data_IF_249932194943
#
_entry.id   IF_249932194943
#
_cell.length_a   1.000
_cell.length_b   1.000
_cell.length_c   1.000
_cell.angle_alpha   90.00
_cell.angle_beta   90.00
_cell.angle_gamma   90.00
#
_symmetry.space_group_name_H-M   'P 1'
#
loop_
_entity.id
_entity.type
_entity.pdbx_description
1 polymer ?
#
# COMPACT_ATOMS: atom_id res chain seq x y z
N UNK A 1 -60.20 22.82 0.21
CA UNK A 1 -60.43 21.45 -0.32
C UNK A 1 -61.10 21.69 -1.95
N UNK A 2 -59.87 21.02 -2.99
CA UNK A 2 -58.89 20.41 -2.61
C UNK A 2 -57.30 20.88 -3.45
N UNK A 3 -56.12 20.70 -3.14
CA UNK A 3 -55.07 19.95 -3.73
C UNK A 3 -54.48 19.82 -4.99
N UNK A 4 -53.32 20.43 -5.41
CA UNK A 4 -51.97 19.09 -5.85
C UNK A 4 -51.63 18.83 -6.45
N UNK A 5 -50.42 18.76 -7.05
CA UNK A 5 -49.08 18.43 -6.90
C UNK A 5 -47.63 18.83 -8.13
N UNK A 6 -46.88 18.79 -7.21
CA UNK A 6 -45.56 18.69 -7.97
C UNK A 6 -44.64 19.95 -8.48
N UNK A 7 -43.42 20.19 -8.78
CA UNK A 7 -42.33 19.44 -8.09
C UNK A 7 -41.12 20.51 -7.71
N UNK A 8 -40.27 20.28 -7.50
CA UNK A 8 -38.81 20.98 -6.98
C UNK A 8 -38.33 21.42 -8.51
N UNK A 9 -37.96 22.84 -8.83
CA UNK A 9 -36.95 23.05 -9.38
C UNK A 9 -35.27 23.24 -8.83
N UNK A 10 -34.87 22.84 -8.57
CA UNK A 10 -33.18 23.36 -8.10
C UNK A 10 -32.23 22.85 -9.05
N UNK A 11 -31.75 23.31 -10.04
CA UNK A 11 -30.62 23.17 -11.05
C UNK A 11 -30.31 24.13 -11.79
N UNK A 12 -29.42 25.23 -11.25
CA UNK A 12 -29.37 25.95 -11.71
C UNK A 12 -28.28 26.90 -10.60
N UNK A 13 -27.81 26.46 -10.12
CA UNK A 13 -26.16 26.89 -9.27
C UNK A 13 -24.89 26.30 -9.58
N UNK A 14 -24.56 25.25 -10.95
CA UNK A 14 -23.78 24.31 -10.67
C UNK A 14 -23.19 24.80 -12.25
N UNK A 15 -23.32 25.82 -13.16
CA UNK A 15 -22.79 26.29 -14.30
C UNK A 15 -21.35 27.41 -14.22
N UNK A 16 -20.97 27.60 -13.27
CA UNK A 16 -19.97 28.35 -12.94
C UNK A 16 -18.33 27.57 -13.07
N UNK A 17 -17.76 27.16 -14.02
CA UNK A 17 -16.79 26.78 -14.51
C UNK A 17 -16.11 25.73 -15.38
N UNK A 18 -16.73 26.19 -16.70
CA UNK A 18 -16.71 25.60 -18.00
C UNK A 18 -15.51 26.28 -18.51
N UNK A 19 -14.53 26.03 -18.47
CA UNK A 19 -13.66 26.75 -19.43
C UNK A 19 -13.38 26.09 -20.65
N UNK A 20 -14.27 26.82 -21.43
CA UNK A 20 -14.03 26.64 -23.21
C UNK A 20 -12.48 25.89 -23.45
N UNK A 21 -12.67 24.96 -23.85
CA UNK A 21 -11.61 24.04 -24.51
C UNK A 21 -12.03 24.95 -26.29
N UNK A 22 -11.60 25.77 -26.64
CA UNK A 22 -11.44 26.02 -28.04
C UNK A 22 -11.24 24.91 -28.88
N UNK A 23 -12.16 25.06 -29.56
CA UNK A 23 -11.65 23.98 -31.27
C UNK A 23 -10.26 23.49 -31.78
N UNK A 24 -9.77 22.79 -31.11
CA UNK A 24 -8.28 22.51 -32.08
C UNK A 24 -9.01 20.85 -33.16
N UNK A 25 -8.33 21.19 -34.49
CA UNK A 25 -9.16 20.63 -35.52
C UNK A 25 -9.14 19.27 -35.35
N UNK A 26 -10.13 18.50 -35.19
CA UNK A 26 -10.55 17.18 -35.03
C UNK A 26 -10.43 16.38 -36.46
N UNK A 27 -9.39 15.98 -36.63
CA UNK A 27 -9.22 14.65 -37.58
C UNK A 27 -10.64 14.02 -37.78
N UNK A 28 -10.97 13.69 -39.10
CA UNK A 28 -12.19 13.01 -39.18
C UNK A 28 -11.83 12.01 -38.78
N UNK A 29 -12.04 10.85 -37.77
CA UNK A 29 -11.53 9.78 -37.16
C UNK A 29 -11.39 9.37 -35.59
N UNK A 30 -11.30 10.36 -35.02
CA UNK A 30 -11.12 10.50 -33.37
C UNK A 30 -12.83 10.25 -32.78
N UNK A 31 -12.64 8.99 -31.50
CA UNK A 31 -13.86 9.00 -31.42
C UNK A 31 -14.09 10.33 -29.99
N UNK A 32 -15.30 10.93 -29.65
CA UNK A 32 -15.28 11.94 -28.82
C UNK A 32 -14.82 11.75 -27.82
N UNK A 33 -14.25 12.33 -26.55
CA UNK A 33 -13.57 12.58 -25.79
C UNK A 33 -14.13 13.04 -25.24
N UNK A 34 -14.55 12.12 -23.37
CA UNK A 34 -15.52 13.23 -22.77
C UNK A 34 -14.50 13.12 -21.00
N UNK A 35 -15.45 13.95 -20.42
CA UNK A 35 -14.94 14.08 -18.99
C UNK A 35 -16.59 12.82 -17.97
N UNK A 36 -15.62 11.66 -17.08
CA UNK A 36 -16.38 10.75 -16.50
C UNK A 36 -17.94 11.60 -15.42
N UNK A 37 -19.15 11.18 -15.93
CA UNK A 37 -20.03 11.46 -14.66
C UNK A 37 -20.02 10.93 -13.99
N UNK A 38 -20.79 11.65 -12.67
CA UNK A 38 -20.61 10.84 -11.60
C UNK A 38 -21.36 9.28 -11.48
N UNK A 39 -21.85 9.25 -12.28
CA UNK A 39 -22.48 7.60 -12.53
C UNK A 39 -21.25 6.32 -13.15
N UNK A 40 -20.45 7.17 -13.89
CA UNK A 40 -19.51 6.22 -14.76
C UNK A 40 -18.22 6.16 -13.87
N UNK A 41 -18.12 7.38 -12.78
CA UNK A 41 -16.92 7.44 -11.58
C UNK A 41 -17.29 6.43 -10.59
N UNK A 42 -18.13 6.34 -10.64
CA UNK A 42 -19.12 5.01 -9.36
C UNK A 42 -18.78 3.70 -9.73
N UNK A 43 -19.21 3.59 -11.11
CA UNK A 43 -18.75 2.38 -11.92
C UNK A 43 -17.77 1.57 -12.01
N UNK A 44 -16.17 2.85 -12.09
CA UNK A 44 -15.30 2.52 -12.46
C UNK A 44 -14.64 2.19 -10.96
N UNK A 45 -15.02 2.69 -9.93
CA UNK A 45 -14.78 2.59 -8.46
C UNK A 45 -14.77 1.29 -8.33
N UNK A 46 -16.39 0.86 -8.37
CA UNK A 46 -16.67 -0.32 -7.93
C UNK A 46 -15.85 -1.37 -8.53
N UNK A 47 -15.86 -1.51 -10.39
CA UNK A 47 -15.12 -2.51 -10.87
C UNK A 47 -13.62 -2.31 -10.18
N UNK A 48 -13.10 -1.20 -10.13
CA UNK A 48 -11.54 -1.55 -9.77
C UNK A 48 -11.47 -1.90 -7.65
N UNK A 49 -12.71 -1.67 -7.10
CA UNK A 49 -12.78 -2.11 -6.08
C UNK A 49 -13.68 -3.78 -5.73
N UNK A 50 -13.62 -4.03 -7.00
CA UNK A 50 -14.13 -5.67 -6.88
C UNK A 50 -12.56 -6.46 -7.77
N UNK A 51 -11.95 -5.94 -8.51
CA UNK A 51 -10.85 -6.64 -8.76
C UNK A 51 -9.75 -6.45 -7.79
N UNK A 52 -9.72 -5.78 -7.17
CA UNK A 52 -8.90 -5.17 -5.51
C UNK A 52 -8.89 -6.64 -4.67
N UNK A 53 -10.86 -6.59 -4.68
CA UNK A 53 -11.51 -7.41 -3.42
C UNK A 53 -10.62 -9.09 -4.07
N UNK A 54 -10.91 -9.31 -5.29
CA UNK A 54 -10.52 -10.65 -6.06
C UNK A 54 -8.83 -10.72 -5.35
N UNK A 55 -7.79 -9.68 -5.56
CA UNK A 55 -6.67 -10.36 -5.39
C UNK A 55 -6.42 -10.22 -4.37
N UNK A 56 -6.93 -9.49 -3.07
CA UNK A 56 -6.92 -9.43 -1.68
C UNK A 56 -7.39 -10.63 -1.17
N UNK A 57 -8.45 -11.18 -1.72
CA UNK A 57 -9.36 -12.68 -1.28
C UNK A 57 -8.31 -13.44 -1.64
N UNK A 58 -7.72 -13.90 -3.15
CA UNK A 58 -6.80 -14.88 -3.70
C UNK A 58 -5.56 -14.56 -2.68
N UNK A 59 -5.27 -13.47 -2.54
CA UNK A 59 -3.85 -13.21 -1.43
C UNK A 59 -4.17 -13.81 -0.07
N UNK A 60 -5.31 -13.35 0.79
CA UNK A 60 -5.76 -14.16 2.08
C UNK A 60 -5.51 -15.44 2.02
N UNK A 61 -6.41 -16.69 1.00
CA UNK A 61 -6.63 -17.36 0.41
C UNK A 61 -5.26 -18.29 0.51
N UNK A 62 -4.26 -18.20 -0.67
CA UNK A 62 -3.01 -18.69 -0.55
C UNK A 62 -1.75 -18.31 0.50
N UNK A 63 -1.89 -17.14 1.18
CA UNK A 63 -1.75 -17.02 2.79
C UNK A 63 -2.18 -17.74 3.82
N UNK A 64 -3.40 -17.92 3.61
CA UNK A 64 -3.80 -19.24 4.75
C UNK A 64 -3.50 -20.33 4.67
N UNK A 65 -3.75 -21.09 3.37
CA UNK A 65 -3.28 -22.47 3.00
C UNK A 65 -1.91 -22.79 3.43
N UNK A 66 -1.33 -21.73 3.19
CA UNK A 66 0.62 -21.40 3.22
C UNK A 66 0.32 -21.37 4.81
N UNK A 67 0.15 -20.98 5.37
CA UNK A 67 0.30 -20.58 7.08
C UNK A 67 -0.35 -22.36 7.54
N UNK A 68 -1.20 -22.91 6.90
CA UNK A 68 -2.14 -24.49 7.59
C UNK A 68 -0.62 -25.36 7.34
N UNK A 69 -0.29 -25.30 6.34
CA UNK A 69 0.71 -26.06 5.57
C UNK A 69 1.92 -25.94 6.36
N UNK A 70 2.88 -24.60 6.92
CA UNK A 70 3.95 -24.16 7.36
C UNK A 70 3.73 -25.10 9.03
N UNK A 71 2.05 -24.68 9.48
CA UNK A 71 2.06 -25.52 10.97
C UNK A 71 2.20 -27.18 10.39
N UNK A 72 1.53 -27.61 9.96
CA UNK A 72 1.51 -29.05 9.69
C UNK A 72 3.22 -29.46 9.21
N UNK A 73 4.29 -28.47 8.38
CA UNK A 73 4.98 -29.14 7.89
C UNK A 73 6.67 -29.04 9.33
N UNK A 74 6.23 -28.27 10.58
CA UNK A 74 7.45 -27.81 11.34
C UNK A 74 6.73 -28.38 12.65
N UNK A 75 5.29 -28.92 12.32
CA UNK A 75 5.16 -29.71 13.95
C UNK A 75 5.59 -30.93 14.15
N UNK A 76 6.44 -30.71 15.24
CA UNK A 76 6.88 -32.49 15.82
C UNK A 76 6.25 -33.69 15.43
N UNK A 77 4.35 -33.57 16.04
CA UNK A 77 3.60 -34.24 15.90
C UNK A 77 3.31 -34.18 14.38
N UNK A 78 4.13 -34.00 13.13
CA UNK A 78 3.42 -34.51 12.00
C UNK A 78 4.63 -34.36 10.98
N UNK A 79 5.20 -33.74 10.05
CA UNK A 79 6.39 -34.27 9.50
C UNK A 79 7.36 -33.73 10.20
N UNK A 80 7.31 -32.55 11.40
CA UNK A 80 8.58 -32.22 12.45
C UNK A 80 9.91 -32.00 11.34
N UNK A 81 9.97 -30.67 9.95
CA UNK A 81 11.15 -30.60 9.71
C UNK A 81 11.43 -28.86 10.36
N UNK A 82 12.76 -28.89 11.01
CA UNK A 82 13.11 -28.02 12.01
C UNK A 82 13.79 -26.60 11.50
N UNK A 83 13.75 -26.45 10.14
CA UNK A 83 14.35 -25.69 9.49
C UNK A 83 13.65 -24.68 8.92
N UNK A 84 13.06 -23.41 9.00
CA UNK A 84 11.72 -22.81 8.59
C UNK A 84 12.07 -21.98 7.74
N UNK A 85 13.31 -21.26 8.34
CA UNK A 85 14.14 -19.99 7.17
C UNK A 85 15.24 -20.68 6.01
N UNK A 86 15.57 -21.78 5.96
CA UNK A 86 15.59 -23.33 4.93
C UNK A 86 14.65 -23.22 3.90
N UNK A 87 13.57 -23.44 4.63
CA UNK A 87 12.40 -23.65 3.67
C UNK A 87 11.57 -22.49 2.74
N UNK A 88 11.76 -21.88 3.46
CA UNK A 88 11.33 -20.22 3.10
C UNK A 88 12.27 -19.86 2.07
N UNK A 89 13.57 -19.94 1.77
CA UNK A 89 14.66 -19.92 1.16
C UNK A 89 14.76 -20.57 -0.04
N UNK A 90 14.42 -21.93 0.38
CA UNK A 90 14.02 -23.17 -1.42
C UNK A 90 12.82 -22.05 -1.53
N UNK A 91 11.70 -21.59 -1.27
CA UNK A 91 10.44 -21.22 -1.69
C UNK A 91 10.98 -19.59 -2.40
N UNK A 92 11.77 -18.94 -1.60
CA UNK A 92 12.85 -17.75 -3.18
C UNK A 92 12.71 -18.78 -4.05
N UNK A 93 13.44 -19.34 -4.50
CA UNK A 93 14.30 -20.22 -5.45
C UNK A 93 12.91 -20.97 -6.43
N UNK A 94 12.09 -21.64 -5.65
CA UNK A 94 10.49 -22.08 -6.53
C UNK A 94 10.09 -20.71 -7.21
N UNK A 95 9.72 -19.58 -6.59
CA UNK A 95 9.13 -18.62 -7.14
C UNK A 95 10.22 -18.26 -8.43
N UNK A 96 11.55 -17.83 -8.00
CA UNK A 96 12.61 -17.33 -9.36
C UNK A 96 12.00 -18.43 -10.56
N UNK A 97 11.99 -19.39 -10.10
CA UNK A 97 11.66 -21.00 -11.48
C UNK A 97 10.40 -20.12 -11.90
N UNK A 98 9.31 -20.95 -10.93
CA UNK A 98 8.12 -20.16 -11.57
C UNK A 98 7.59 -19.21 -12.27
N UNK A 99 8.67 -17.62 -11.81
CA UNK A 99 8.72 -16.20 -12.52
C UNK A 99 9.27 -16.83 -13.96
N UNK A 100 10.27 -17.12 -14.07
CA UNK A 100 10.91 -17.29 -15.22
C UNK A 100 10.36 -18.52 -16.23
N UNK A 101 9.44 -19.16 -15.66
CA UNK A 101 8.47 -20.45 -16.51
C UNK A 101 7.43 -19.59 -17.02
N UNK A 102 6.93 -18.68 -16.39
CA UNK A 102 5.50 -18.15 -16.90
C UNK A 102 5.78 -16.91 -18.13
N UNK A 103 7.21 -16.29 -17.74
CA UNK A 103 7.85 -15.42 -18.92
C UNK A 103 8.74 -16.18 -20.05
N UNK A 104 8.77 -17.62 -19.80
CA UNK A 104 8.91 -18.24 -21.31
C UNK A 104 8.23 -18.96 -22.18
N UNK A 105 7.00 -19.04 -21.09
CA UNK A 105 6.02 -19.90 -21.82
C UNK A 105 4.99 -18.54 -22.27
N UNK A 106 4.51 -17.60 -21.80
CA UNK A 106 3.74 -16.53 -22.27
C UNK A 106 4.54 -15.04 -21.98
N UNK A 107 5.79 -15.12 -23.42
CA UNK A 107 6.76 -14.09 -23.05
C UNK A 107 5.40 -12.56 -23.69
N UNK A 108 4.85 -13.03 -24.35
CA UNK A 108 3.73 -11.43 -24.61
C UNK A 108 2.67 -10.96 -23.43
N UNK A 109 3.03 -11.35 -22.60
CA UNK A 109 2.16 -11.11 -21.44
C UNK A 109 3.07 -11.10 -20.04
N UNK A 110 3.78 -11.67 -20.00
CA UNK A 110 5.12 -11.44 -18.96
C UNK A 110 6.07 -11.49 -19.14
N UNK A 111 6.76 -10.79 -20.04
CA UNK A 111 8.15 -10.25 -20.31
C UNK A 111 8.00 -9.09 -21.26
N UNK A 112 8.30 -7.86 -20.47
CA UNK A 112 8.53 -6.32 -20.54
C UNK A 112 9.45 -6.46 -21.55
N UNK A 113 9.45 -5.18 -22.35
CA UNK A 113 10.01 -4.57 -23.30
C UNK A 113 10.91 -4.41 -23.29
N UNK A 114 11.74 -4.01 -22.08
CA UNK A 114 12.55 -3.86 -21.70
C UNK A 114 13.25 -4.10 -20.44
N UNK A 115 14.77 -4.47 -19.85
CA UNK A 115 15.11 -5.33 -18.90
C UNK A 115 16.13 -4.11 -18.22
N UNK A 116 16.13 -4.06 -16.85
CA UNK A 116 17.05 -3.05 -15.80
C UNK A 116 18.81 -3.42 -16.00
N UNK A 117 19.08 -2.50 -16.45
CA UNK A 117 20.84 -2.16 -16.45
C UNK A 117 21.23 -2.30 -15.52
N UNK A 118 22.36 -3.24 -15.29
CA UNK A 118 23.17 -3.70 -14.16
C UNK A 118 23.47 -2.97 -13.16
N UNK A 119 23.42 -1.39 -13.45
CA UNK A 119 23.67 -0.13 -12.80
C UNK A 119 22.56 -0.50 -11.90
N UNK A 120 21.26 -0.36 -12.53
CA UNK A 120 19.74 0.21 -11.83
C UNK A 120 19.13 -0.93 -11.37
N UNK A 121 19.61 -2.08 -11.25
CA UNK A 121 19.31 -3.83 -10.91
C UNK A 121 19.80 -3.28 -9.31
N UNK A 122 21.05 -3.35 -9.10
CA UNK A 122 22.05 -3.08 -8.20
C UNK A 122 21.64 -1.84 -7.45
N UNK A 123 21.06 -1.10 -7.80
CA UNK A 123 20.45 0.51 -7.13
C UNK A 123 19.18 0.34 -6.33
N UNK A 124 18.14 -0.73 -7.08
CA UNK A 124 16.81 -0.27 -7.15
C UNK A 124 16.40 -1.71 -6.59
N UNK A 125 16.82 -2.56 -7.24
CA UNK A 125 16.20 -4.19 -6.96
C UNK A 125 16.85 -4.65 -5.76
N UNK A 126 17.88 -4.94 -5.55
CA UNK A 126 18.72 -5.73 -4.85
C UNK A 126 18.77 -4.58 -3.35
N UNK A 127 18.32 -3.62 -2.83
CA UNK A 127 17.97 -3.11 -1.61
C UNK A 127 16.38 -3.84 -1.24
N UNK A 128 16.03 -3.70 -2.34
CA UNK A 128 14.15 -3.94 -1.86
C UNK A 128 14.73 -5.64 -1.46
N UNK A 129 14.82 -6.49 -2.42
CA UNK A 129 15.26 -7.85 -2.34
C UNK A 129 15.85 -8.12 -0.60
N UNK A 130 16.92 -7.69 -0.40
CA UNK A 130 17.93 -7.81 0.53
C UNK A 130 17.15 -7.40 1.54
N UNK A 131 15.97 -6.47 1.64
CA UNK A 131 15.30 -6.13 2.97
C UNK A 131 14.37 -7.05 3.29
N UNK A 132 13.95 -7.57 2.27
CA UNK A 132 12.92 -8.50 2.80
C UNK A 132 13.66 -10.13 3.06
N UNK A 133 14.82 -10.30 2.46
CA UNK A 133 15.24 -11.31 3.26
C UNK A 133 16.04 -11.09 4.64
N UNK A 134 15.94 -9.77 5.32
CA UNK A 134 16.27 -9.24 6.43
C UNK A 134 15.21 -9.45 7.77
N UNK A 135 14.20 -8.84 6.69
CA UNK A 135 12.64 -8.55 7.39
C UNK A 135 11.95 -10.23 7.85
N UNK A 136 12.55 -10.94 6.66
CA UNK A 136 11.47 -12.49 6.82
C UNK A 136 12.47 -13.03 8.12
N UNK A 137 13.86 -13.05 7.78
CA UNK A 137 15.29 -13.36 8.88
C UNK A 137 14.96 -13.04 10.32
N UNK A 138 14.89 -11.80 10.38
CA UNK A 138 14.88 -11.40 11.81
C UNK A 138 13.44 -11.32 12.62
N UNK A 139 12.62 -11.64 11.80
CA UNK A 139 10.58 -11.64 11.90
C UNK A 139 11.16 -13.22 12.96
N UNK A 140 11.82 -13.91 11.87
CA UNK A 140 11.74 -15.55 12.78
C UNK A 140 12.67 -15.84 13.45
N UNK A 141 14.02 -15.09 13.69
CA UNK A 141 14.91 -14.91 14.76
C UNK A 141 13.91 -14.25 15.89
N UNK A 142 13.33 -13.04 15.97
CA UNK A 142 12.95 -12.63 17.00
C UNK A 142 11.55 -14.20 17.69
N UNK A 143 11.12 -14.56 16.32
CA UNK A 143 10.19 -15.57 17.34
C UNK A 143 10.33 -16.62 18.09
N UNK A 144 12.39 -16.73 18.10
CA UNK A 144 12.85 -18.06 18.68
C UNK A 144 13.45 -17.37 20.59
N UNK A 145 13.22 -16.09 20.69
CA UNK A 145 13.14 -15.30 21.88
C UNK A 145 12.04 -14.86 22.13
N UNK A 146 11.05 -14.35 21.71
CA UNK A 146 9.57 -13.52 22.83
C UNK A 146 8.27 -14.51 22.19
N UNK A 147 7.57 -14.12 22.61
CA UNK A 147 6.02 -14.77 22.55
C UNK A 147 5.68 -14.51 21.13
N UNK A 148 4.48 -14.92 20.82
CA UNK A 148 3.84 -14.76 19.39
C UNK A 148 2.67 -13.83 19.50
N UNK A 149 2.37 -13.34 20.89
CA UNK A 149 1.82 -12.21 20.81
C UNK A 149 2.63 -11.20 21.20
N UNK A 150 3.60 -10.98 21.84
CA UNK A 150 4.83 -9.66 21.69
C UNK A 150 5.39 -9.52 20.61
N UNK A 151 5.41 -10.58 19.50
CA UNK A 151 6.11 -10.42 18.62
C UNK A 151 4.86 -9.40 17.59
N UNK A 152 3.76 -9.91 17.67
CA UNK A 152 2.54 -9.08 16.89
C UNK A 152 2.03 -8.11 17.52
N UNK A 153 2.10 -7.74 18.38
CA UNK A 153 2.36 -6.61 19.15
C UNK A 153 3.70 -5.79 18.70
N UNK A 154 4.34 -5.54 18.57
CA UNK A 154 5.64 -4.84 17.98
C UNK A 154 5.74 -4.73 16.44
N UNK A 155 5.29 -5.91 15.05
CA UNK A 155 5.38 -6.25 14.55
C UNK A 155 3.90 -5.38 13.58
N UNK A 156 2.99 -5.09 14.07
CA UNK A 156 2.02 -3.99 13.73
C UNK A 156 2.48 -2.85 14.04
N UNK A 157 3.84 -2.73 14.81
CA UNK A 157 4.36 -0.86 13.99
C UNK A 157 4.82 -0.72 12.67
N UNK A 158 5.06 -1.61 12.13
CA UNK A 158 5.29 -1.98 10.48
C UNK A 158 4.23 -0.88 9.36
N UNK A 159 3.08 -0.57 10.26
CA UNK A 159 2.22 0.32 9.19
C UNK A 159 2.76 1.54 9.74
N UNK A 160 3.26 2.22 10.60
CA UNK A 160 4.22 3.02 10.85
C UNK A 160 5.25 4.03 9.72
N UNK A 161 6.29 2.08 9.79
CA UNK A 161 6.83 2.18 9.28
C UNK A 161 6.65 2.64 7.33
N UNK A 162 5.53 2.17 7.04
CA UNK A 162 5.23 1.77 5.73
C UNK A 162 4.91 3.43 5.60
N UNK A 163 3.80 4.29 6.47
CA UNK A 163 3.69 5.33 6.33
C UNK A 163 4.61 6.21 6.05
N UNK A 164 5.73 6.04 6.97
CA UNK A 164 7.34 6.93 6.83
C UNK A 164 7.72 7.21 5.69
N UNK A 165 7.73 5.45 5.12
CA UNK A 165 8.53 5.10 3.74
C UNK A 165 7.14 5.68 2.60
N UNK A 166 6.40 5.59 2.66
CA UNK A 166 5.39 6.19 1.83
C UNK A 166 5.44 7.34 1.04
N UNK A 167 5.99 8.99 2.89
CA UNK A 167 5.91 9.88 2.37
C UNK A 167 7.51 10.00 2.27
N UNK A 168 8.31 9.84 2.65
CA UNK A 168 9.42 9.46 2.37
C UNK A 168 9.80 9.25 0.74
N UNK A 169 9.65 8.06 0.29
CA UNK A 169 9.55 8.13 -1.15
C UNK A 169 8.11 8.67 -2.06
N UNK A 170 7.83 9.69 -1.68
CA UNK A 170 6.71 10.16 -1.96
C UNK A 170 5.54 9.24 -3.09
N UNK A 171 5.64 8.16 -2.64
CA UNK A 171 4.46 7.52 -2.94
C UNK A 171 2.99 7.72 -2.09
N UNK A 172 2.56 8.78 -1.94
CA UNK A 172 1.82 8.83 -0.77
C UNK A 172 1.82 10.34 -0.80
N UNK A 173 0.71 11.10 -0.84
CA UNK A 173 0.72 12.76 -0.37
C UNK A 173 0.46 12.96 0.80
N UNK A 174 1.35 13.67 1.63
CA UNK A 174 1.06 13.85 2.77
C UNK A 174 -0.01 14.76 2.99
N UNK A 175 -0.49 13.76 4.23
CA UNK A 175 -2.22 14.26 4.99
C UNK A 175 -2.25 13.61 6.40
N UNK A 176 -2.81 15.02 7.14
CA UNK A 176 -2.75 14.81 8.56
C UNK A 176 -4.44 13.62 8.40
N UNK A 177 -4.91 13.96 7.61
CA UNK A 177 -6.33 12.73 7.83
C UNK A 177 -5.79 10.92 7.62
N UNK A 178 -5.04 10.78 6.35
CA UNK A 178 -4.30 9.68 6.54
C UNK A 178 -3.86 8.85 7.56
N UNK A 179 -2.80 10.08 7.95
CA UNK A 179 -1.58 9.86 9.50
C UNK A 179 -2.61 9.70 10.38
N UNK A 180 -3.62 10.22 10.98
CA UNK A 180 -4.60 10.31 12.04
C UNK A 180 -5.81 8.81 11.53
N UNK A 181 -6.23 8.11 10.42
CA UNK A 181 -6.60 7.49 10.22
C UNK A 181 -5.36 5.70 10.55
N UNK A 182 -4.27 5.95 10.06
CA UNK A 182 -3.46 4.81 10.23
C UNK A 182 -2.84 5.09 11.64
N UNK A 183 -2.92 6.05 12.37
CA UNK A 183 -2.82 6.14 14.06
C UNK A 183 -3.90 5.38 14.59
N UNK A 184 -5.18 5.85 14.36
CA UNK A 184 -6.15 4.83 14.26
C UNK A 184 -6.38 3.20 14.52
N UNK A 185 -6.01 2.55 13.30
CA UNK A 185 -5.86 1.21 12.80
C UNK A 185 -4.92 0.67 13.99
N UNK A 186 -3.70 1.37 13.92
CA UNK A 186 -2.51 0.48 14.46
C UNK A 186 -2.88 0.69 15.75
N UNK A 187 -3.63 1.85 16.67
CA UNK A 187 -4.09 1.96 17.93
C UNK A 187 -4.81 0.28 18.30
N UNK A 188 -5.90 0.08 17.83
CA UNK A 188 -6.92 -0.56 17.56
C UNK A 188 -6.28 -1.93 17.90
N UNK A 189 -5.29 -2.12 16.79
CA UNK A 189 -4.33 -3.50 16.31
C UNK A 189 -3.60 -3.77 17.74
N UNK A 190 -2.77 -2.39 18.58
CA UNK A 190 -2.36 -2.85 19.74
C UNK A 190 -3.15 -2.88 21.16
N UNK A 191 -4.39 -2.09 21.10
CA UNK A 191 -5.33 -3.29 22.23
C UNK A 191 -5.86 -4.74 21.94
N UNK A 192 -5.50 -4.43 20.76
CA UNK A 192 -6.22 -6.30 20.78
C UNK A 192 -4.72 -7.73 21.27
N UNK A 193 -3.85 -6.55 21.28
CA UNK A 193 -2.60 -7.81 21.90
C UNK A 193 -2.02 -7.07 23.13
N UNK A 194 -2.33 -5.63 23.57
CA UNK A 194 -2.12 -5.12 24.68
C UNK A 194 -2.05 -6.22 26.44
N UNK A 195 -2.75 -7.63 26.30
CA UNK A 195 -2.45 -8.12 27.52
C UNK A 195 -1.50 -8.29 27.58
N UNK A 196 -0.46 -8.78 26.91
CA UNK A 196 0.79 -9.54 27.15
C UNK A 196 2.50 -8.96 27.34
N UNK A 197 2.62 -8.97 28.96
CA UNK A 197 3.87 -8.25 29.61
C UNK A 197 5.08 -8.70 29.96
N UNK A 198 5.43 -9.98 28.64
CA UNK A 198 7.01 -10.33 28.81
C UNK A 198 7.74 -9.47 27.83
N UNK A 199 8.72 -8.63 28.11
CA UNK A 199 9.76 -7.78 27.46
C UNK A 199 10.63 -8.33 27.65
N UNK A 200 11.33 -8.74 26.51
CA UNK A 200 12.94 -9.10 26.17
C UNK A 200 13.47 -7.95 25.22
N UNK A 201 14.32 -7.50 25.69
CA UNK A 201 14.92 -6.44 24.41
C UNK A 201 15.22 -6.90 23.23
N UNK A 202 16.73 -8.20 23.43
CA UNK A 202 17.11 -8.48 21.98
C UNK A 202 15.62 -8.77 21.25
N UNK A 203 14.94 -9.50 21.73
CA UNK A 203 13.55 -9.53 20.69
C UNK A 203 13.07 -8.07 20.27
N UNK A 204 12.60 -7.87 21.11
CA UNK A 204 12.05 -6.16 20.87
C UNK A 204 12.80 -5.57 19.68
N UNK A 205 14.20 -5.42 19.92
CA UNK A 205 15.27 -4.89 18.78
C UNK A 205 14.89 -5.78 17.58
N UNK A 206 15.14 -7.11 17.65
CA UNK A 206 14.66 -7.77 16.18
C UNK A 206 13.33 -7.26 15.25
N UNK A 207 12.42 -7.57 16.02
CA UNK A 207 11.22 -7.35 15.58
C UNK A 207 10.87 -5.71 15.06
N UNK A 208 11.68 -4.92 15.88
CA UNK A 208 11.31 -3.37 15.37
C UNK A 208 12.01 -2.83 14.22
N UNK A 209 13.30 -3.87 14.14
CA UNK A 209 13.96 -3.54 12.71
C UNK A 209 13.59 -4.41 11.72
N UNK A 210 12.62 -5.48 11.87
CA UNK A 210 12.65 -6.47 11.15
C UNK A 210 10.85 -5.37 10.39
N UNK A 211 10.07 -4.98 11.40
CA UNK A 211 9.02 -3.94 11.08
C UNK A 211 9.72 -2.57 10.21
N UNK A 212 10.53 -1.93 10.42
CA UNK A 212 11.50 -1.07 9.12
C UNK A 212 11.64 -1.54 8.06
N UNK A 213 12.06 -2.48 8.10
CA UNK A 213 12.73 -3.43 6.76
C UNK A 213 11.40 -3.65 5.99
N UNK A 214 10.07 -4.09 6.84
CA UNK A 214 9.28 -4.59 5.76
C UNK A 214 8.11 -3.69 5.56
N UNK A 215 8.42 -2.04 6.00
CA UNK A 215 7.97 -1.02 5.65
C UNK A 215 8.84 -0.38 4.11
N UNK A 216 10.06 -0.59 4.76
CA UNK A 216 11.37 -0.25 3.53
C UNK A 216 11.31 -1.09 2.19
N UNK A 217 10.81 -2.37 2.29
CA UNK A 217 10.68 -3.49 1.28
C UNK A 217 9.86 -2.94 0.41
N UNK A 218 8.16 -3.01 1.69
CA UNK A 218 7.21 -2.24 0.27
C UNK A 218 6.93 -1.75 -0.24
N UNK A 219 7.92 0.22 0.18
CA UNK A 219 7.83 0.88 -0.48
C UNK A 219 8.83 1.02 -1.48
N UNK A 220 9.92 0.66 -1.66
CA UNK A 220 10.87 0.46 -2.61
C UNK A 220 10.33 -0.76 -3.85
N UNK A 221 9.38 -2.04 -3.17
CA UNK A 221 8.52 -3.21 -4.37
C UNK A 221 7.70 -1.92 -4.74
N UNK A 222 6.94 -0.73 -4.05
CA UNK A 222 5.79 -0.41 -5.51
C UNK A 222 6.92 0.60 -6.06
N UNK A 223 7.71 1.12 -5.75
CA UNK A 223 8.89 1.90 -7.03
C UNK A 223 9.27 1.18 -7.82
N UNK A 224 9.50 0.18 -7.63
CA UNK A 224 9.87 -0.90 -8.89
C UNK A 224 8.94 -1.47 -9.67
N UNK A 225 7.53 -1.46 -9.06
CA UNK A 225 6.52 -2.14 -9.49
C UNK A 225 5.80 -0.50 -10.37
N UNK A 226 6.20 0.35 -10.31
CA UNK A 226 6.00 1.39 -10.86
C UNK A 226 6.58 2.72 -12.18
N UNK A 227 8.13 1.59 -11.81
CA UNK A 227 8.94 2.42 -12.61
C UNK A 227 9.00 1.07 -14.10
N UNK A 228 8.57 1.70 -15.13
CA UNK A 228 8.20 1.08 -16.34
C UNK A 228 9.37 1.07 -17.33
N UNK A 229 10.36 2.12 -16.85
CA UNK A 229 12.02 2.12 -17.91
C UNK A 229 12.74 1.02 -17.10
N UNK A 230 12.62 0.17 -15.99
CA UNK A 230 12.66 -0.94 -15.38
C UNK A 230 12.36 -2.39 -15.93
N UNK A 231 11.39 -2.20 -17.00
CA UNK A 231 11.10 -3.26 -16.72
C UNK A 231 10.38 -4.37 -16.11
N UNK A 232 9.53 -4.01 -15.14
CA UNK A 232 9.39 -4.22 -13.59
C UNK A 232 8.18 -3.67 -13.41
N UNK A 233 7.56 -3.27 -14.63
CA UNK A 233 6.22 -3.27 -14.18
C UNK A 233 5.12 -4.28 -14.22
N UNK A 234 5.62 -5.45 -14.67
CA UNK A 234 4.66 -6.62 -14.36
C UNK A 234 5.42 -7.35 -12.80
N UNK A 235 3.89 -7.98 -12.03
CA UNK A 235 4.35 -8.80 -10.85
C UNK A 235 5.34 -10.09 -11.35
N UNK A 236 5.24 -10.45 -12.05
CA UNK A 236 5.95 -11.71 -12.43
C UNK A 236 7.37 -11.15 -12.78
N UNK A 237 7.35 -10.44 -13.43
CA UNK A 237 8.73 -9.78 -14.22
C UNK A 237 9.78 -9.49 -12.66
N UNK A 238 8.72 -8.26 -11.84
CA UNK A 238 9.35 -8.48 -10.45
C UNK A 238 9.69 -9.09 -9.73
N UNK A 239 9.13 -10.50 -9.64
CA UNK A 239 9.73 -11.44 -8.48
C UNK A 239 10.76 -12.04 -9.18
N UNK A 240 10.85 -12.60 -10.58
CA UNK A 240 12.25 -12.75 -11.29
C UNK A 240 13.29 -12.14 -11.02
N UNK A 241 13.51 -11.03 -10.47
CA UNK A 241 14.61 -10.22 -10.71
C UNK A 241 14.62 -10.42 -9.29
N UNK A 242 13.92 -9.86 -8.07
CA UNK A 242 14.11 -10.05 -6.71
C UNK A 242 14.37 -11.40 -6.20
N UNK A 243 13.24 -12.34 -6.47
CA UNK A 243 13.62 -13.72 -5.97
C UNK A 243 14.92 -14.01 -5.59
N UNK A 244 15.62 -14.23 -6.31
CA UNK A 244 16.95 -14.43 -6.09
C UNK A 244 18.13 -14.26 -5.16
N UNK A 245 17.57 -12.98 -4.94
CA UNK A 245 18.43 -11.85 -4.09
C UNK A 245 17.94 -12.36 -2.63
N UNK A 246 16.38 -12.23 -2.78
CA UNK A 246 15.45 -12.82 -1.52
C UNK A 246 16.44 -14.09 -1.14
N UNK A 247 16.33 -15.13 -1.80
CA UNK A 247 17.22 -16.39 -1.42
C UNK A 247 18.08 -15.94 -0.81
N UNK A 248 19.05 -15.46 -1.43
CA UNK A 248 20.32 -15.37 -1.26
C UNK A 248 20.77 -14.94 0.13
N UNK A 249 19.91 -13.93 0.17
CA UNK A 249 20.21 -13.09 1.37
C UNK A 249 19.62 -14.14 2.72
N UNK A 250 18.24 -14.71 2.63
CA UNK A 250 17.56 -15.13 3.54
C UNK A 250 18.35 -16.37 4.03
N UNK A 251 19.04 -17.29 2.93
CA UNK A 251 19.88 -18.12 3.10
C UNK A 251 21.02 -18.10 3.86
N UNK A 252 21.92 -16.91 3.87
CA UNK A 252 22.77 -16.01 4.99
C UNK A 252 22.29 -16.03 5.75
N UNK A 253 21.05 -15.52 5.91
CA UNK A 253 20.67 -15.50 7.63
C UNK A 253 20.05 -16.51 8.48
N UNK A 254 19.74 -17.58 7.10
CA UNK A 254 19.30 -19.46 7.73
C UNK A 254 20.77 -20.16 8.16
N UNK A 255 21.73 -20.04 6.99
CA UNK A 255 23.39 -20.31 7.52
C UNK A 255 23.68 -19.69 9.18
N UNK A 256 23.56 -18.55 9.40
CA UNK A 256 23.95 -17.74 10.47
C UNK A 256 23.14 -18.45 11.71
N UNK A 257 21.78 -18.93 11.65
CA UNK A 257 20.80 -18.93 12.51
C UNK A 257 20.20 -20.53 12.45
N UNK A 258 20.29 -20.71 11.36
CA UNK A 258 19.77 -22.66 11.89
C UNK A 258 20.95 -23.29 11.98
N UNK A 259 21.06 -24.47 12.75
CA UNK A 259 21.95 -25.72 12.73
C UNK A 259 22.33 -26.42 11.57
N UNK A 260 22.89 -25.99 10.55
CA UNK A 260 22.82 -26.83 9.20
C UNK A 260 23.90 -28.02 9.21
N UNK A 261 24.48 -28.38 10.16
CA UNK A 261 25.47 -29.62 10.57
C UNK A 261 24.05 -30.73 11.15
N UNK A 262 23.46 -30.45 11.93
CA UNK A 262 22.14 -31.27 12.27
C UNK A 262 21.76 -31.97 10.67
N UNK A 263 21.36 -30.95 10.11
CA UNK A 263 20.81 -31.14 8.61
C UNK A 263 21.40 -32.18 8.06
N UNK A 264 22.84 -32.19 7.51
CA UNK A 264 23.75 -33.00 6.95
C UNK A 264 23.61 -34.58 7.85
N UNK A 265 23.34 -34.64 8.68
CA UNK A 265 23.03 -35.89 9.65
C UNK A 265 21.91 -36.44 9.64
N UNK A 266 20.63 -36.09 9.44
CA UNK A 266 19.17 -36.39 9.56
C UNK A 266 18.59 -37.50 8.21
N UNK A 267 18.12 -38.05 8.68
CA UNK A 267 17.38 -39.15 8.28
C UNK A 267 16.14 -38.42 7.13
N UNK A 268 15.89 -37.32 6.96
CA UNK A 268 15.43 -36.38 6.26
C UNK A 268 16.08 -36.62 4.70
N UNK A 269 16.97 -36.62 4.68
CA UNK A 269 18.32 -36.55 3.49
C UNK A 269 18.61 -38.01 2.88
N UNK A 270 18.07 -38.90 3.18
CA UNK A 270 18.92 -40.57 3.22
C UNK A 270 18.37 -41.32 2.13
N UNK A 271 18.51 -41.84 0.95
CA UNK A 271 17.61 -42.44 0.36
C UNK A 271 16.88 -41.92 -0.51
N UNK A 272 15.71 -42.71 -0.83
CA UNK A 272 14.31 -42.17 -1.39
C UNK A 272 13.89 -40.89 -0.56
N UNK A 273 13.68 -41.24 0.62
CA UNK A 273 13.01 -40.08 1.20
C UNK A 273 13.89 -38.67 1.89
N UNK A 274 14.93 -38.31 1.17
CA UNK A 274 15.27 -37.05 0.60
C UNK A 274 14.69 -36.48 -0.71
N UNK A 275 14.56 -37.33 -1.53
CA UNK A 275 12.82 -37.08 -3.06
C UNK A 275 11.50 -36.46 -2.42
N UNK A 276 11.20 -37.38 -1.33
CA UNK A 276 9.81 -37.00 -0.70
C UNK A 276 9.61 -35.48 0.02
N UNK A 277 10.88 -35.23 0.75
CA UNK A 277 11.49 -34.54 1.82
C UNK A 277 11.34 -33.02 1.03
N UNK A 278 12.20 -33.30 -0.11
CA UNK A 278 12.57 -31.64 -1.50
C UNK A 278 11.12 -31.35 -2.05
N UNK A 279 10.75 -32.89 -2.11
CA UNK A 279 8.94 -32.26 -2.73
C UNK A 279 8.11 -31.61 -1.59
N UNK A 280 8.02 -32.18 -0.93
CA UNK A 280 7.47 -31.06 0.35
C UNK A 280 7.74 -30.31 1.18
N UNK A 281 9.29 -29.82 0.79
CA UNK A 281 9.88 -28.24 1.26
C UNK A 281 9.65 -27.48 -0.07
N UNK A 282 9.58 -28.09 -0.89
CA UNK A 282 9.29 -26.98 -2.60
C UNK A 282 7.98 -26.60 -2.55
N UNK A 283 6.66 -27.65 -2.81
CA UNK A 283 5.34 -27.72 -3.37
C UNK A 283 5.23 -26.33 -2.73
N UNK A 284 4.78 -26.19 -1.00
CA UNK A 284 4.60 -25.12 -0.61
C UNK A 284 4.77 -23.52 -1.35
N UNK A 285 6.17 -23.59 -2.20
CA UNK A 285 6.88 -22.60 -3.10
C UNK A 285 6.14 -22.21 -3.96
N UNK A 286 5.12 -23.07 -4.80
CA UNK A 286 4.24 -22.50 -6.10
C UNK A 286 2.76 -21.97 -4.98
N UNK A 287 2.64 -22.21 -3.67
CA UNK A 287 1.83 -21.53 -3.47
C UNK A 287 2.19 -20.19 -2.40
N UNK A 288 3.57 -20.14 -2.37
CA UNK A 288 3.90 -18.97 -1.76
C UNK A 288 3.99 -17.89 -3.20
N UNK A 289 4.45 -18.42 -4.37
CA UNK A 289 4.37 -17.76 -5.49
C UNK A 289 3.27 -17.30 -5.75
N UNK A 290 2.12 -18.09 -5.82
CA UNK A 290 0.84 -17.47 -6.10
C UNK A 290 0.60 -16.27 -4.81
N UNK A 291 0.49 -16.68 -3.45
CA UNK A 291 0.45 -15.16 -2.54
C UNK A 291 1.55 -14.14 -3.19
N UNK A 292 2.39 -14.02 -3.50
CA UNK A 292 3.92 -12.79 -3.81
C UNK A 292 3.26 -12.60 -4.81
N UNK A 293 2.27 -13.40 -6.08
CA UNK A 293 2.09 -12.57 -7.39
C UNK A 293 0.79 -11.30 -7.06
N UNK A 294 -0.11 -12.44 -6.13
CA UNK A 294 -1.37 -11.23 -5.50
C UNK A 294 -1.19 -10.14 -4.76
N UNK A 295 0.46 -9.85 -3.89
CA UNK A 295 0.35 -9.01 -3.25
C UNK A 295 1.06 -8.03 -4.54
N UNK A 296 1.88 -8.38 -5.25
CA UNK A 296 2.37 -7.47 -5.83
C UNK A 296 1.75 -6.63 -6.65
N UNK A 297 0.55 -7.57 -7.13
CA UNK A 297 -0.27 -6.94 -8.15
C UNK A 297 -1.43 -5.99 -7.20
N UNK A 298 -1.65 -6.09 -5.83
CA UNK A 298 -2.07 -5.37 -5.14
C UNK A 298 -1.43 -4.27 -4.91
N UNK A 299 -0.17 -4.07 -4.76
CA UNK A 299 0.63 -3.23 -4.62
C UNK A 299 0.43 -2.32 -5.89
N UNK A 300 0.64 -2.87 -6.58
CA UNK A 300 0.85 -2.10 -8.17
C UNK A 300 -0.26 -1.27 -8.30
N UNK A 301 -1.76 -1.93 -7.76
CA UNK A 301 -2.94 -1.66 -8.30
C UNK A 301 -3.75 -0.40 -7.78
N UNK A 302 -3.17 -0.30 -6.17
CA UNK A 302 -4.20 0.20 -4.92
C UNK A 302 -2.83 0.68 -4.52
N UNK A 303 -1.25 0.39 -4.49
CA UNK A 303 -0.11 1.08 -3.59
C UNK A 303 -0.45 0.45 -2.42
N UNK A 304 0.83 1.00 -1.53
CA UNK A 304 1.36 -0.10 -0.19
C UNK A 304 0.74 0.44 0.83
N UNK A 305 0.00 1.46 1.10
CA UNK A 305 -1.05 1.59 2.02
C UNK A 305 -2.18 0.77 2.25
N UNK A 306 -2.67 0.78 1.10
CA UNK A 306 -3.84 0.00 1.06
C UNK A 306 -3.26 -2.15 1.16
N UNK A 307 -2.51 -1.91 0.63
CA UNK A 307 -1.96 -3.39 1.17
C UNK A 307 -1.73 -3.60 2.26
N UNK A 308 -0.84 -2.51 3.21
CA UNK A 308 -0.83 -2.58 4.54
C UNK A 308 -1.96 -2.98 5.26
N UNK A 309 -3.00 -2.07 4.76
CA UNK A 309 -4.13 -2.22 5.57
C UNK A 309 -4.80 -3.68 5.41
N UNK A 310 -4.87 -3.94 4.24
CA UNK A 310 -5.69 -5.15 3.75
C UNK A 310 -4.87 -6.15 4.32
N UNK A 311 -3.41 -6.12 4.96
CA UNK A 311 -3.08 -7.19 6.01
C UNK A 311 -3.40 -7.21 7.13
N UNK A 312 -3.65 -5.62 8.09
CA UNK A 312 -4.05 -5.76 8.93
C UNK A 312 -5.62 -6.20 9.20
N UNK A 313 -6.66 -6.06 8.02
CA UNK A 313 -7.79 -6.58 7.92
C UNK A 313 -7.84 -8.08 8.18
N UNK A 314 -6.83 -8.87 7.70
CA UNK A 314 -6.26 -10.25 7.56
C UNK A 314 -5.84 -10.58 8.97
N UNK A 315 -5.02 -9.88 9.39
CA UNK A 315 -4.86 -10.09 11.19
C UNK A 315 -6.23 -10.53 11.62
N UNK A 316 -6.66 -9.10 12.06
CA UNK A 316 -8.20 -8.85 12.82
C UNK A 316 -8.94 -10.02 12.24
N UNK A 317 -9.13 -10.54 10.85
CA UNK A 317 -10.19 -12.02 10.78
C UNK A 317 -9.73 -12.85 10.86
N UNK A 318 -8.74 -13.51 11.03
CA UNK A 318 -7.81 -14.67 11.85
C UNK A 318 -7.93 -14.37 12.99
N UNK A 319 -7.89 -13.66 13.73
CA UNK A 319 -8.04 -13.86 15.26
C UNK A 319 -9.25 -13.71 15.48
N UNK A 320 -10.51 -13.22 14.91
CA UNK A 320 -12.18 -12.59 14.96
C UNK A 320 -12.45 -14.46 15.10
N UNK A 321 -11.78 -15.00 13.79
CA UNK A 321 -11.83 -16.33 13.56
C UNK A 321 -12.24 -17.46 14.40
N UNK A 322 -10.19 -17.29 14.58
CA UNK A 322 -9.96 -17.85 15.89
C UNK A 322 -11.06 -18.29 17.30
N UNK A 323 -10.94 -16.77 17.85
CA UNK A 323 -11.80 -16.99 18.79
C UNK A 323 -13.28 -17.25 18.70
N UNK A 324 -13.78 -16.75 17.29
CA UNK A 324 -15.67 -18.01 17.23
C UNK A 324 -15.18 -19.39 17.49
N UNK A 325 -14.25 -19.53 16.55
CA UNK A 325 -14.35 -21.26 16.75
C UNK A 325 -13.85 -22.08 17.80
N UNK A 326 -12.65 -21.52 18.78
CA UNK A 326 -12.11 -21.82 19.72
C UNK A 326 -12.92 -21.58 21.06
N UNK A 327 -13.85 -20.57 21.22
CA UNK A 327 -15.05 -20.29 22.04
C UNK A 327 -13.78 -19.29 23.15
N UNK A 328 -13.15 -19.03 22.74
CA UNK A 328 -12.13 -18.58 23.61
C UNK A 328 -12.35 -17.01 23.90
N UNK A 329 -12.46 -16.46 25.78
CA UNK A 329 -12.86 -15.61 26.14
C UNK A 329 -12.10 -13.96 25.58
N UNK A 330 -12.76 -13.45 24.55
CA UNK A 330 -11.74 -12.41 24.06
C UNK A 330 -12.13 -11.52 25.43
N UNK A 331 -11.13 -10.62 25.90
CA UNK A 331 -11.48 -9.75 26.66
C UNK A 331 -11.58 -8.66 26.34
N UNK A 332 -12.79 -7.53 26.82
CA UNK A 332 -13.23 -5.94 26.49
C UNK A 332 -12.21 -5.10 25.43
N UNK A 333 -10.86 -5.41 26.10
CA UNK A 333 -9.99 -4.52 25.18
C UNK A 333 -9.76 -5.32 23.84
N UNK A 334 -9.36 -6.58 23.60
CA UNK A 334 -9.83 -7.17 22.25
C UNK A 334 -10.36 -6.89 21.06
N UNK A 335 -12.06 -6.42 22.05
CA UNK A 335 -12.79 -6.41 21.51
C UNK A 335 -13.42 -5.14 20.72
N UNK A 336 -12.79 -4.53 21.89
CA UNK A 336 -13.01 -2.40 21.19
C UNK A 336 -11.68 -2.43 20.55
N UNK A 337 -10.58 -3.09 20.21
CA UNK A 337 -9.66 -2.80 19.25
C UNK A 337 -9.87 -3.76 18.09
N UNK A 338 -10.52 -4.67 17.92
CA UNK A 338 -11.42 -4.75 16.18
C UNK A 338 -12.17 -3.79 15.96
N UNK A 339 -12.75 -3.28 17.25
CA UNK A 339 -14.04 -2.39 16.69
C UNK A 339 -13.38 -0.72 16.37
N UNK A 340 -12.32 -0.69 16.73
CA UNK A 340 -11.87 0.54 16.29
C UNK A 340 -10.45 0.24 14.93
N UNK A 341 -10.26 -1.07 14.83
CA UNK A 341 -9.82 -1.37 13.78
C UNK A 341 -10.49 -1.13 12.30
N UNK A 342 -11.58 -1.86 12.56
CA UNK A 342 -12.80 -1.80 11.65
C UNK A 342 -13.31 -0.23 11.43
N UNK A 343 -13.59 0.31 12.19
CA UNK A 343 -14.03 2.05 12.27
C UNK A 343 -12.62 2.30 10.79
N UNK A 344 -11.20 2.59 11.28
CA UNK A 344 -10.29 3.13 10.63
C UNK A 344 -10.05 2.10 9.28
N UNK A 345 -10.00 0.79 9.05
CA UNK A 345 -10.48 0.31 7.32
C UNK A 345 -11.63 1.23 6.83
N UNK A 346 -12.88 1.17 7.79
CA UNK A 346 -14.24 1.69 7.12
C UNK A 346 -13.75 3.57 6.53
N UNK A 347 -12.82 4.11 7.62
CA UNK A 347 -13.13 5.59 7.64
C UNK A 347 -11.45 5.65 5.90
N UNK A 348 -10.67 4.98 6.14
CA UNK A 348 -9.75 5.05 4.87
C UNK A 348 -10.63 4.63 3.81
N UNK A 349 -11.03 3.37 3.64
CA UNK A 349 -11.81 3.41 2.75
C UNK A 349 -12.88 4.27 1.87
N UNK A 350 -13.88 4.81 2.84
CA UNK A 350 -14.95 5.92 2.54
C UNK A 350 -13.66 7.32 2.08
N UNK A 351 -12.30 7.46 2.61
CA UNK A 351 -11.67 9.05 2.04
C UNK A 351 -11.07 8.60 0.86
N UNK A 352 -10.53 7.34 0.88
CA UNK A 352 -10.27 6.61 -0.54
C UNK A 352 -11.73 6.91 -1.85
N UNK A 353 -12.71 6.04 -1.34
CA UNK A 353 -13.87 6.40 -2.32
C UNK A 353 -14.10 8.12 -2.80
N UNK A 354 -14.31 9.40 -1.57
CA UNK A 354 -14.77 10.20 -1.57
C UNK A 354 -13.45 11.12 -2.68
N UNK A 355 -12.49 10.63 -2.73
CA UNK A 355 -10.87 11.61 -3.39
C UNK A 355 -11.12 11.21 -4.91
N UNK A 356 -11.89 9.47 -5.26
CA UNK A 356 -11.86 9.06 -6.42
C UNK A 356 -13.19 9.75 -6.77
N UNK A 357 -13.81 10.10 -6.33
CA UNK A 357 -14.95 10.55 -7.14
C UNK A 357 -15.05 12.07 -7.42
N UNK A 358 -14.19 12.85 -6.51
CA UNK A 358 -14.01 13.94 -6.71
C UNK A 358 -12.85 14.43 -8.06
N UNK A 359 -11.82 13.44 -8.30
CA UNK A 359 -10.78 13.11 -9.65
C UNK A 359 -11.70 13.54 -11.02
N UNK A 360 -11.17 14.48 -11.69
CA UNK A 360 -11.36 14.33 -12.97
C UNK A 360 -11.01 13.19 -13.78
N UNK A 361 -11.79 12.35 -14.61
CA UNK A 361 -11.63 11.51 -15.53
C UNK A 361 -12.06 11.11 -16.77
N UNK A 362 -10.65 11.91 -17.57
CA UNK A 362 -10.65 11.53 -19.10
C UNK A 362 -11.35 10.45 -19.64
N UNK A 363 -12.69 10.15 -20.05
CA UNK A 363 -13.18 8.98 -20.82
C UNK A 363 -12.76 8.82 -22.31
N UNK A 364 -12.60 7.90 -23.10
CA UNK A 364 -12.74 7.36 -24.52
C UNK A 364 -14.28 7.22 -24.73
N UNK A 365 -14.64 6.79 -26.07
CA UNK A 365 -15.95 6.66 -26.56
C UNK A 365 -16.42 5.01 -25.97
N UNK A 366 -15.51 4.32 -25.48
CA UNK A 366 -15.51 3.30 -24.90
C UNK A 366 -15.84 3.01 -23.29
N UNK A 367 -15.82 3.97 -22.60
CA UNK A 367 -16.19 4.46 -20.94
C UNK A 367 -14.76 4.22 -20.27
N UNK A 368 -13.73 3.94 -21.27
CA UNK A 368 -12.39 3.49 -20.27
C UNK A 368 -11.63 4.86 -19.99
N UNK A 369 -11.06 5.02 -19.03
CA UNK A 369 -9.93 6.22 -18.95
C UNK A 369 -8.71 6.08 -19.62
N UNK A 370 -8.79 7.31 -20.20
CA UNK A 370 -7.44 7.75 -21.13
C UNK A 370 -6.54 8.14 -20.44
N UNK A 371 -5.27 7.29 -20.66
CA UNK A 371 -3.79 8.27 -20.02
C UNK A 371 -3.22 9.26 -20.75
N UNK A 372 -3.13 10.42 -20.29
CA UNK A 372 -2.72 11.34 -21.08
C UNK A 372 -1.13 11.12 -20.66
N UNK A 373 -0.34 10.37 -21.82
CA UNK A 373 1.22 10.18 -21.22
C UNK A 373 1.66 11.75 -21.16
N UNK A 374 3.04 12.06 -20.48
CA UNK A 374 3.55 13.64 -20.37
C UNK A 374 4.82 13.64 -21.47
N UNK A 375 4.89 12.47 -22.11
CA UNK A 375 5.95 12.72 -23.46
C UNK A 375 5.45 12.79 -24.89
N UNK A 376 4.04 13.34 -25.22
CA UNK A 376 3.75 13.45 -26.48
C UNK A 376 4.15 15.11 -26.48
N UNK A 377 5.45 15.90 -27.65
CA UNK A 377 5.46 16.65 -27.68
C UNK A 377 4.24 17.53 -28.04
N UNK A 378 3.43 18.16 -27.88
CA UNK A 378 2.52 19.24 -28.30
C UNK A 378 3.14 20.59 -27.55
N UNK A 379 3.46 21.67 -28.40
CA UNK A 379 3.79 22.97 -28.46
C UNK A 379 2.79 23.71 -27.08
N UNK A 380 3.55 24.11 -26.26
CA UNK A 380 3.77 25.24 -25.56
C UNK A 380 2.18 25.55 -25.13
N UNK A 381 1.53 25.79 -24.35
CA UNK A 381 0.68 26.79 -23.62
C UNK A 381 0.49 25.89 -21.85
N UNK A 382 0.58 26.62 -21.31
CA UNK A 382 0.53 26.36 -19.33
C UNK A 382 -0.62 25.13 -19.39
N UNK A 383 0.42 23.99 -18.83
CA UNK A 383 -0.35 22.72 -18.47
C UNK A 383 -0.26 22.77 -16.56
N UNK A 384 -1.50 23.21 -16.37
CA UNK A 384 -2.02 22.60 -15.48
C UNK A 384 -1.95 21.07 -14.80
N UNK A 385 -1.06 20.68 -13.92
CA UNK A 385 -0.83 19.22 -13.37
C UNK A 385 -1.88 18.09 -13.61
N UNK A 386 -2.98 17.38 -14.16
CA UNK A 386 -3.43 16.43 -13.78
C UNK A 386 -3.10 15.09 -13.36
N UNK A 387 -2.32 15.34 -12.54
CA UNK A 387 -1.93 13.62 -11.99
C UNK A 387 -3.14 12.49 -11.69
N UNK A 388 -3.72 12.19 -12.50
CA UNK A 388 -4.23 10.63 -12.85
C UNK A 388 -3.31 10.25 -11.51
N UNK A 389 -4.28 9.79 -10.00
CA UNK A 389 -4.44 8.88 -9.23
C UNK A 389 -4.41 7.46 -9.45
N UNK A 390 -3.89 6.84 -8.66
CA UNK A 390 -3.51 5.74 -8.24
C UNK A 390 -4.67 4.47 -9.21
N UNK A 391 -5.61 4.57 -8.67
CA UNK A 391 -7.05 3.97 -9.10
C UNK A 391 -7.60 3.51 -10.64
N UNK A 392 -7.14 4.02 -11.76
CA UNK A 392 -7.42 4.49 -12.99
C UNK A 392 -6.62 3.85 -13.60
N UNK A 393 -5.44 3.53 -13.67
CA UNK A 393 -4.17 2.51 -14.31
C UNK A 393 -4.32 1.67 -14.27
N UNK A 394 -5.37 0.39 -15.51
CA UNK A 394 -4.78 -0.90 -16.11
C UNK A 394 -6.21 -1.12 -16.51
N UNK A 395 -7.15 -0.52 -17.37
CA UNK A 395 -8.26 -0.79 -18.26
C UNK A 395 -7.92 -1.33 -19.81
N UNK A 396 -6.17 -1.42 -19.93
CA UNK A 396 -6.18 -2.07 -21.69
C UNK A 396 -5.47 -3.18 -21.46
N UNK A 397 -6.38 -4.26 -22.53
CA UNK A 397 -5.78 -5.35 -22.80
C UNK A 397 -4.70 -5.09 -23.58
N UNK A 398 -3.76 -5.61 -23.70
CA UNK A 398 -2.50 -5.30 -24.82
C UNK A 398 -3.11 -5.35 -26.24
N UNK A 399 -3.41 -4.65 -26.62
CA UNK A 399 -3.25 -4.33 -28.25
C UNK A 399 -2.69 -3.48 -29.12
N UNK A 400 -1.62 -2.85 -29.09
CA UNK A 400 -1.81 -1.51 -30.24
C UNK A 400 0.28 -1.67 -30.32
N UNK A 401 0.71 -1.82 -31.41
CA UNK A 401 2.14 -1.74 -31.71
C UNK A 401 2.37 -0.86 -32.30
N UNK A 402 3.66 -0.09 -31.94
CA UNK A 402 4.16 0.87 -33.29
C UNK A 402 4.96 1.42 -32.34
N UNK A 403 6.70 1.53 -33.72
CA UNK A 403 7.41 2.18 -33.87
C UNK A 403 8.65 2.57 -32.88
N UNK A 404 9.61 2.26 -33.63
CA UNK A 404 11.18 2.40 -32.62
C UNK A 404 11.75 3.61 -33.89
N UNK A 405 12.45 4.69 -32.36
CA UNK A 405 13.01 5.68 -33.09
C UNK A 405 14.25 5.51 -31.20
N UNK A 406 15.68 5.25 -32.12
CA UNK A 406 16.73 6.12 -31.61
C UNK A 406 17.01 7.92 -31.54
N UNK A 407 17.40 8.27 -30.54
CA UNK A 407 18.43 9.25 -30.38
C UNK A 407 18.82 9.79 -28.86
N UNK A 408 20.00 9.84 -28.87
CA UNK A 408 21.14 10.37 -28.06
C UNK A 408 20.93 11.55 -26.62
N UNK A 409 21.60 11.57 -25.76
CA UNK A 409 22.09 12.72 -25.13
C UNK A 409 21.87 13.54 -24.15
N UNK A 410 21.89 13.22 -22.93
CA UNK A 410 21.91 14.09 -21.39
C UNK A 410 21.01 15.03 -21.02
N UNK A 411 21.27 14.74 -19.71
CA UNK A 411 20.78 16.17 -18.52
C UNK A 411 20.55 15.76 -17.30
N UNK A 412 21.05 16.81 -16.85
CA UNK A 412 21.34 16.77 -14.88
C UNK A 412 19.66 16.40 -14.03
N UNK A 413 19.60 15.79 -13.16
CA UNK A 413 20.05 15.90 -11.83
C UNK A 413 19.52 17.10 -11.43
N UNK A 414 18.53 17.53 -10.38
CA UNK A 414 18.31 18.11 -9.39
C UNK A 414 17.85 19.77 -9.62
N UNK A 415 16.60 19.72 -9.76
CA UNK A 415 15.69 21.15 -9.47
C UNK A 415 15.09 21.05 -8.59
N UNK A 416 15.17 21.55 -7.40
CA UNK A 416 13.97 21.79 -6.31
C UNK A 416 13.23 22.95 -6.51
N UNK A 417 11.73 22.56 -7.12
CA UNK A 417 10.66 23.65 -7.42
C UNK A 417 10.29 23.22 -6.68
N UNK A 418 10.19 24.33 -5.28
CA UNK A 418 8.81 24.77 -4.00
C UNK A 418 7.69 24.73 -4.39
N UNK A 419 6.65 23.45 -4.34
CA UNK A 419 5.59 23.74 -4.27
C UNK A 419 4.91 24.89 -3.65
N UNK A 420 4.00 25.65 -4.18
CA UNK A 420 3.61 26.97 -3.94
C UNK A 420 1.87 26.91 -3.10
N UNK A 421 1.27 25.58 -3.10
CA UNK A 421 0.12 25.45 -2.74
C UNK A 421 -0.25 25.16 -0.96
N UNK A 422 1.54 24.59 -0.31
CA UNK A 422 1.74 24.50 0.77
C UNK A 422 1.62 26.28 1.76
N UNK A 423 2.24 26.75 0.84
CA UNK A 423 2.14 28.26 1.41
C UNK A 423 1.19 29.34 1.55
N UNK A 424 -0.05 28.75 0.80
CA UNK A 424 -1.49 29.44 0.71
C UNK A 424 -2.24 28.76 2.13
N UNK A 425 -2.19 27.32 2.62
CA UNK A 425 -2.68 26.90 3.71
C UNK A 425 -2.04 27.34 4.70
N UNK A 426 -0.96 27.93 4.72
CA UNK A 426 0.11 28.06 6.09
C UNK A 426 -0.56 29.73 6.32
N UNK A 427 -0.34 30.46 5.02
CA UNK A 427 -0.92 31.59 5.40
C UNK A 427 -2.33 32.09 5.64
N UNK A 428 -3.07 30.84 5.17
CA UNK A 428 -4.72 31.15 5.48
C UNK A 428 -4.65 30.65 6.74
N UNK A 429 -3.71 29.56 7.96
CA UNK A 429 -3.93 29.26 9.27
C UNK A 429 -3.27 30.36 10.38
N UNK A 430 -2.57 31.04 8.96
CA UNK A 430 -1.90 32.14 10.10
C UNK A 430 -2.65 33.43 9.91
N UNK A 431 -3.68 33.56 9.10
CA UNK A 431 -4.62 34.88 9.06
C UNK A 431 -5.80 34.55 10.19
N UNK A 432 -6.22 33.66 9.99
CA UNK A 432 -7.51 32.97 10.95
C UNK A 432 -6.84 32.93 12.09
N UNK A 433 -5.55 32.60 12.43
CA UNK A 433 -5.31 32.76 14.09
C UNK A 433 -4.92 34.11 14.39
N UNK A 434 -4.62 35.28 13.81
CA UNK A 434 -4.40 36.84 13.93
C UNK A 434 -5.51 37.37 14.02
N UNK A 435 -6.82 36.87 13.45
CA UNK A 435 -8.27 36.84 13.83
C UNK A 435 -9.11 36.87 14.71
N UNK A 436 -8.46 35.58 15.20
CA UNK A 436 -9.11 35.22 16.41
C UNK A 436 -8.30 36.22 18.05
N UNK A 437 -7.35 36.33 18.06
CA UNK A 437 -6.28 36.86 19.31
C UNK A 437 -6.47 38.85 18.74
N UNK A 438 -7.73 39.11 17.94
CA UNK A 438 -8.47 40.48 17.82
C UNK A 438 -9.97 40.52 18.22
N UNK A 439 -10.21 39.49 18.54
CA UNK A 439 -11.46 39.20 19.03
C UNK A 439 -11.67 39.15 20.66
N UNK A 440 -10.84 38.29 21.02
CA UNK A 440 -10.77 37.67 22.24
C UNK A 440 -10.61 39.77 23.11
N UNK A 441 -10.05 40.30 22.45
CA UNK A 441 -9.52 41.72 23.27
C UNK A 441 -10.39 42.44 23.52
N UNK A 442 -11.89 42.78 22.66
CA UNK A 442 -13.09 43.18 22.58
C UNK A 442 -14.01 42.87 23.71
N UNK A 443 -13.54 42.28 24.60
CA UNK A 443 -14.43 41.78 25.62
C UNK A 443 -13.93 42.02 26.99
N UNK A 444 -13.38 43.40 26.96
CA UNK A 444 -12.90 43.25 29.14
C UNK A 444 -13.66 44.53 29.50
N UNK A 445 -14.86 44.51 30.56
CA UNK A 445 -15.30 45.66 30.94
C UNK A 445 -14.46 46.58 31.84
N UNK A 446 -14.07 47.46 31.55
CA UNK A 446 -13.58 48.41 32.21
C UNK A 446 -14.29 48.68 33.27
N UNK A 447 -13.69 49.23 34.74
CA UNK A 447 -14.67 49.84 36.06
C UNK A 447 -15.21 50.97 35.85
N UNK A 448 -16.08 51.63 36.12
CA UNK A 448 -16.62 53.54 36.62
C UNK A 448 -15.94 53.55 37.91
N UNK A 449 -15.41 54.68 37.54
CA UNK A 449 -15.26 55.92 38.69
C UNK A 449 -16.10 56.62 39.03
N UNK A 450 -16.73 57.13 39.90
CA UNK A 450 -17.94 57.96 39.94
C UNK A 450 -17.51 59.65 40.49
N UNK A 451 -18.03 60.54 39.40
CA UNK A 451 -17.62 61.97 39.73
C UNK A 451 -18.19 62.53 41.41
N UNK A 452 -17.72 63.39 42.18
CA UNK A 452 -18.56 64.67 42.72
C UNK A 452 -19.16 65.52 42.36
N UNK A 453 -19.94 65.95 43.23
CA UNK A 453 -20.79 66.70 43.60
C UNK A 453 -20.68 68.37 43.20
N UNK A 454 -21.27 69.01 42.28
CA UNK A 454 -21.82 70.11 42.72
C UNK A 454 -22.38 71.28 41.52
N UNK A 455 -23.37 72.31 42.04
CA UNK A 455 -24.05 72.83 41.19
C UNK A 455 -25.19 72.82 40.90
N UNK A 456 -26.59 72.88 41.35
CA UNK A 456 -27.91 73.71 41.31
C UNK A 456 -28.22 74.66 40.14
N UNK A 457 -29.10 74.48 39.78
CA UNK A 457 -30.35 75.80 39.40
C UNK A 457 -30.75 75.64 37.96
N UNK A 458 -32.16 76.06 38.59
CA UNK A 458 -33.19 76.79 37.38
C UNK A 458 -33.84 75.93 36.04
N UNK A 459 -35.19 75.94 36.10
CA UNK A 459 -35.61 75.85 35.44
C UNK A 459 -37.21 74.93 35.01
#
# INVERSE_FOLDING_TARGET
MPLNDHEYSLDESLAGGAQHFDDEEMHPGDPPVHLATLAEKKRLWWRNALINLLFIASWFFFSTILSVYNKWMFSDKYFGFPFPLLVTTMHFFVQFFLAALLRTIWPQRFRPAHSPTKADYGKKAVPAAVATGLDVGLSNLSLKTISLSFFTMVKSSSLIFVLLFAFLFRLEKFSIRLIAVIFLIFSGVLLMVATETHFILRGFILVISASALGGFRWALTQMLLKDKKMGMDNPAATIFWLAPIMGVTLGVVSFTVDDWSSLYGSDFFTGWKAVQTIFFLTMPGVLAFCMILSEFSIIQRAGVVPMSIAGIAKEVTTISISAAIFKDNLTPLNITGVAITVCGIGLFTYHKYRKSLESAVPLDAHGNPISIDPTGSVDGRASSHVELDETVRLTRGSDEFDGEHEDDGSRSLFSADVDEEDAEELRSIRSSKIRWSSVQDAHTPTPSVPPSPEAWLDG
#
